data_IF_224910874696
#
_entry.id   IF_224910874696
#
_cell.length_a   1.000
_cell.length_b   1.000
_cell.length_c   1.000
_cell.angle_alpha   90.00
_cell.angle_beta   90.00
_cell.angle_gamma   90.00
#
_symmetry.space_group_name_H-M   'P 1'
#
loop_
_entity.id
_entity.type
_entity.pdbx_description
1 polymer ?
#
# COMPACT_ATOMS: atom_id res chain seq x y z
N UNK A 1 7.16 17.01 2.92
CA UNK A 1 6.75 15.82 3.24
C UNK A 1 7.52 14.75 2.25
N UNK A 2 8.05 13.42 2.99
CA UNK A 2 8.93 12.48 2.58
C UNK A 2 8.91 12.41 0.95
N UNK A 3 7.40 11.98 0.66
CA UNK A 3 7.14 11.69 -0.42
C UNK A 3 7.12 12.90 -1.58
N UNK A 4 7.48 13.92 -1.64
CA UNK A 4 7.06 15.33 -2.44
C UNK A 4 8.75 15.35 -3.09
N UNK A 5 9.56 13.93 -2.69
CA UNK A 5 10.91 14.17 -3.12
C UNK A 5 10.94 13.33 -4.34
N UNK A 6 10.42 12.51 -4.09
CA UNK A 6 10.25 11.00 -5.37
C UNK A 6 9.54 11.23 -7.06
N UNK A 7 10.35 11.32 -7.68
CA UNK A 7 10.09 11.73 -9.48
C UNK A 7 8.91 10.46 -9.63
N UNK A 8 8.24 11.27 -9.69
CA UNK A 8 6.62 10.46 -9.65
C UNK A 8 6.12 10.37 -10.89
N UNK A 9 6.30 10.17 -12.27
CA UNK A 9 6.26 10.30 -13.71
C UNK A 9 4.54 10.19 -13.97
N UNK A 10 3.62 8.93 -13.03
CA UNK A 10 2.14 9.20 -13.36
C UNK A 10 1.60 8.86 -11.92
N UNK A 11 1.57 7.79 -11.83
CA UNK A 11 0.42 7.43 -10.65
C UNK A 11 1.57 7.51 -9.14
N UNK A 12 0.93 7.54 -8.30
CA UNK A 12 1.48 6.90 -6.80
C UNK A 12 0.60 6.41 -6.14
N UNK A 13 1.00 4.54 -6.41
CA UNK A 13 -0.08 3.52 -5.43
C UNK A 13 0.63 3.08 -4.39
N UNK A 14 -0.05 3.34 -3.15
CA UNK A 14 0.34 3.08 -2.13
C UNK A 14 -0.02 1.43 -1.60
N UNK A 15 0.32 0.12 -1.09
CA UNK A 15 -0.50 -0.95 -0.25
C UNK A 15 0.60 -0.22 0.92
N UNK A 16 -0.96 0.02 1.99
CA UNK A 16 -0.16 0.50 3.37
C UNK A 16 -0.89 -0.42 4.05
N UNK A 17 -0.40 -0.42 5.62
CA UNK A 17 -0.83 -0.83 6.76
C UNK A 17 -0.07 -0.55 8.14
N UNK A 18 0.18 -0.64 9.19
CA UNK A 18 0.56 -0.59 10.32
C UNK A 18 0.56 -1.92 11.33
N UNK A 19 1.72 -1.64 11.87
CA UNK A 19 1.53 -2.59 13.60
C UNK A 19 0.34 -2.18 14.03
N UNK A 20 -0.54 -3.43 14.86
CA UNK A 20 -0.98 -3.12 15.49
C UNK A 20 -1.18 -2.37 17.00
N UNK A 21 -0.02 -2.62 16.91
CA UNK A 21 0.05 -1.84 18.39
C UNK A 21 0.12 -0.44 18.43
N UNK A 22 -0.07 0.22 17.22
CA UNK A 22 -0.30 1.89 17.15
C UNK A 22 -1.20 2.07 17.89
N UNK A 23 -1.73 3.55 17.89
CA UNK A 23 -3.07 3.98 17.98
C UNK A 23 -4.34 4.46 17.72
N UNK A 24 -5.42 4.43 17.71
CA UNK A 24 -6.36 4.41 17.26
C UNK A 24 -6.06 5.75 15.80
N UNK A 25 -5.80 6.86 16.77
CA UNK A 25 -5.54 8.15 16.31
C UNK A 25 -4.16 8.15 15.14
N UNK A 26 -3.18 7.59 15.62
CA UNK A 26 -2.06 7.32 14.75
C UNK A 26 -2.62 6.48 13.04
N UNK A 27 -3.38 5.31 13.36
CA UNK A 27 -3.66 4.75 11.72
C UNK A 27 -4.74 5.23 11.02
N UNK A 28 -5.42 6.17 11.87
CA UNK A 28 -6.51 7.32 10.69
C UNK A 28 -5.40 8.17 10.43
N UNK A 29 -4.26 8.88 11.47
CA UNK A 29 -3.45 10.28 10.49
C UNK A 29 -2.87 9.42 9.70
N UNK A 30 -2.21 8.32 9.66
CA UNK A 30 -1.70 7.60 8.22
C UNK A 30 -2.37 7.21 7.32
N UNK A 31 -3.98 6.83 7.06
CA UNK A 31 -4.63 7.09 6.59
C UNK A 31 -5.13 8.48 5.70
N UNK A 32 -5.10 9.63 6.61
CA UNK A 32 -5.11 10.50 5.66
C UNK A 32 -3.73 11.21 5.52
N UNK A 33 -2.95 10.99 5.81
CA UNK A 33 -1.56 11.40 5.44
C UNK A 33 -1.77 10.76 3.56
N UNK A 34 -1.40 9.16 3.51
CA UNK A 34 -1.14 8.18 2.54
C UNK A 34 -2.50 9.02 1.75
N UNK A 35 -4.01 9.04 1.88
CA UNK A 35 -4.84 9.24 1.15
C UNK A 35 -4.49 10.95 0.24
N UNK A 36 -3.93 11.45 0.94
CA UNK A 36 -3.59 12.88 0.90
C UNK A 36 -2.18 12.99 -0.09
N UNK A 37 -1.06 11.60 -0.32
CA UNK A 37 -0.37 11.89 -1.06
C UNK A 37 -0.40 10.86 -2.09
N UNK A 38 -1.49 9.87 -2.57
CA UNK A 38 -1.07 8.91 -3.05
C UNK A 38 -2.52 8.91 -4.11
N UNK A 39 -2.24 8.25 -5.17
CA UNK A 39 -3.50 8.40 -6.49
C UNK A 39 -4.34 7.47 -5.81
N UNK A 40 -3.89 6.41 -5.75
CA UNK A 40 -4.55 5.14 -4.95
C UNK A 40 -3.95 4.20 -3.68
N UNK A 41 -4.71 3.79 -2.55
CA UNK A 41 -4.30 3.53 -1.80
C UNK A 41 -5.09 2.00 -1.77
N UNK A 42 -4.41 0.57 -1.60
CA UNK A 42 -4.95 -0.43 -1.02
C UNK A 42 -4.39 -0.81 0.52
N UNK A 43 -5.07 -0.75 1.33
CA UNK A 43 -5.15 -1.02 2.84
C UNK A 43 -4.53 -2.62 2.27
N UNK A 44 -3.75 -3.21 3.96
CA UNK A 44 -3.26 -4.29 3.85
C UNK A 44 -3.05 -4.52 5.23
N UNK A 45 -3.36 -5.21 6.04
CA UNK A 45 -2.83 -5.97 7.36
C UNK A 45 -1.74 -6.69 7.87
N UNK A 46 -0.71 -6.24 8.82
CA UNK A 46 0.14 -7.35 9.03
C UNK A 46 -0.44 -8.86 9.77
N UNK A 47 0.20 -9.59 9.60
CA UNK A 47 -0.61 -10.72 10.16
C UNK A 47 -0.18 -10.65 11.75
N UNK A 48 0.68 -10.68 12.22
CA UNK A 48 0.94 -9.59 13.72
C UNK A 48 -0.30 -8.70 14.15
N UNK A 49 -1.60 -8.89 14.14
CA UNK A 49 -2.28 -8.07 14.57
C UNK A 49 -2.05 -7.48 15.91
N UNK A 50 -1.30 -8.01 16.79
CA UNK A 50 -0.94 -7.17 17.98
C UNK A 50 -2.48 -7.18 19.13
N UNK A 51 -3.03 -8.29 19.24
CA UNK A 51 -4.38 -8.12 19.68
C UNK A 51 -5.56 -7.71 19.24
N UNK A 52 -5.24 -7.10 17.86
CA UNK A 52 -6.44 -6.21 17.29
C UNK A 52 -7.24 -7.43 16.51
N UNK A 53 -8.61 -7.10 16.42
CA UNK A 53 -9.50 -8.11 15.92
C UNK A 53 -8.96 -7.53 14.40
N UNK A 54 -9.41 -9.06 13.16
CA UNK A 54 -9.07 -9.11 12.02
C UNK A 54 -9.77 -7.56 11.24
N UNK A 55 -9.36 -7.12 10.63
CA UNK A 55 -9.94 -5.54 9.63
C UNK A 55 -10.35 -4.52 10.70
N UNK A 56 -9.47 -4.87 11.91
CA UNK A 56 -10.01 -3.35 12.82
C UNK A 56 -8.90 -2.13 12.75
N UNK A 57 -7.67 -2.46 12.02
CA UNK A 57 -7.05 -1.91 11.32
C UNK A 57 -6.83 -1.16 10.37
N UNK A 58 -7.71 -2.15 9.22
CA UNK A 58 -7.39 -1.89 8.30
C UNK A 58 -8.93 -0.38 7.94
N UNK A 59 -9.72 -0.87 8.63
CA UNK A 59 -10.90 -0.06 9.34
C UNK A 59 -10.52 1.36 9.49
N UNK A 60 -9.39 1.37 10.76
CA UNK A 60 -9.24 2.61 10.93
C UNK A 60 -8.57 3.17 9.82
N UNK A 61 -7.29 2.86 9.31
CA UNK A 61 -6.49 3.58 8.40
C UNK A 61 -7.74 3.78 7.11
N UNK A 62 -8.84 3.01 6.78
CA UNK A 62 -9.97 3.62 5.76
C UNK A 62 -10.07 4.85 6.31
N UNK A 63 -10.99 4.73 7.59
CA UNK A 63 -11.47 5.71 7.87
C UNK A 63 -10.94 7.49 7.50
N UNK A 64 -9.07 6.97 7.99
CA UNK A 64 -8.20 8.38 7.62
C UNK A 64 -8.18 8.77 6.42
N UNK A 65 -8.32 7.94 5.35
CA UNK A 65 -7.93 7.91 3.55
C UNK A 65 -9.80 8.45 3.36
N UNK A 66 -10.50 8.04 3.92
CA UNK A 66 -12.38 8.59 3.79
C UNK A 66 -12.16 10.38 4.24
N UNK A 67 -11.44 10.80 4.82
CA UNK A 67 -10.92 11.79 5.47
C UNK A 67 -10.27 12.66 3.83
N UNK A 68 -9.50 12.13 3.51
CA UNK A 68 -8.63 12.39 2.31
C UNK A 68 -9.15 13.01 1.20
N UNK A 69 -8.79 13.42 -0.02
CA UNK A 69 -9.43 13.45 -1.48
C UNK A 69 -9.49 12.36 -2.29
N UNK A 70 -8.52 11.19 -1.93
CA UNK A 70 -8.22 9.96 -2.55
C UNK A 70 -9.39 9.27 -3.06
N UNK A 71 -10.09 8.98 -4.22
CA UNK A 71 -11.20 8.45 -4.88
C UNK A 71 -10.91 6.27 -4.90
N UNK A 72 -9.72 6.54 -4.80
CA UNK A 72 -9.63 5.18 -5.19
C UNK A 72 -9.13 4.22 -3.80
N UNK A 73 -9.91 3.84 -3.07
CA UNK A 73 -9.56 3.29 -1.37
C UNK A 73 -9.56 1.78 -1.94
N UNK A 74 -9.14 0.95 -1.92
CA UNK A 74 -10.09 -0.69 -1.63
C UNK A 74 -8.94 -1.30 -0.36
N UNK A 75 -9.95 -2.70 0.26
CA UNK A 75 -8.99 -3.34 1.13
C UNK A 75 -8.57 -4.64 0.88
N UNK A 76 -7.34 -4.93 0.80
CA UNK A 76 -7.39 -6.39 0.97
C UNK A 76 -5.98 -6.83 1.60
N UNK A 77 -6.51 -7.75 2.37
CA UNK A 77 -5.52 -7.86 3.72
C UNK A 77 -4.70 -8.40 3.52
N UNK A 78 -4.53 -9.29 2.99
CA UNK A 78 -3.52 -10.25 2.60
C UNK A 78 -2.11 -9.37 1.56
N UNK A 79 -1.00 -8.17 2.54
CA UNK A 79 -0.12 -7.88 2.15
C UNK A 79 0.32 -8.99 0.35
N UNK A 80 0.36 -9.84 0.10
CA UNK A 80 1.10 -10.41 -0.94
C UNK A 80 0.03 -9.92 -2.04
N UNK A 81 -1.11 -10.49 -1.58
CA UNK A 81 -2.20 -10.07 -2.42
C UNK A 81 -2.68 -8.63 -2.87
N UNK A 82 -2.31 -7.86 -1.82
CA UNK A 82 -2.37 -6.46 -2.00
C UNK A 82 -1.31 -5.61 -2.89
N UNK A 83 -0.26 -6.42 -2.69
CA UNK A 83 1.22 -5.90 -3.62
C UNK A 83 0.40 -6.57 -5.26
N UNK A 84 0.12 -7.75 -5.59
CA UNK A 84 -0.43 -8.52 -6.61
C UNK A 84 -1.46 -7.74 -7.38
N UNK A 85 -2.65 -7.13 -6.48
CA UNK A 85 -3.54 -6.23 -7.29
C UNK A 85 -2.56 -4.74 -7.58
N UNK A 86 -1.91 -4.09 -6.68
CA UNK A 86 -1.27 -3.07 -7.14
C UNK A 86 -0.22 -3.34 -8.65
N UNK A 87 0.49 -4.60 -8.68
CA UNK A 87 1.16 -4.57 -9.71
C UNK A 87 0.15 -4.73 -10.76
N UNK A 88 -0.31 -5.66 -10.78
CA UNK A 88 -1.64 -6.16 -12.64
C UNK A 88 -2.25 -4.61 -12.74
N UNK A 89 -2.40 -3.77 -11.95
CA UNK A 89 -3.44 -2.73 -11.90
C UNK A 89 -2.67 -1.36 -12.38
N UNK A 90 -0.98 -1.29 -12.37
CA UNK A 90 -0.22 -0.43 -12.46
C UNK A 90 0.08 -0.44 -14.33
N UNK A 91 0.55 0.47 -14.62
CA UNK A 91 0.82 0.81 -15.75
C UNK A 91 2.39 1.27 -15.79
N UNK A 92 3.02 1.47 -16.94
CA UNK A 92 4.48 1.88 -16.82
C UNK A 92 4.41 3.72 -16.64
N UNK A 93 5.74 3.85 -15.99
CA UNK A 93 5.64 4.70 -15.32
C UNK A 93 5.13 5.02 -13.87
N UNK A 94 4.23 4.36 -13.37
CA UNK A 94 3.86 4.17 -11.97
C UNK A 94 4.76 3.93 -10.70
N UNK A 95 4.48 4.41 -9.91
CA UNK A 95 5.74 3.96 -8.70
C UNK A 95 4.57 3.31 -7.34
N UNK A 96 5.03 2.15 -6.93
CA UNK A 96 4.51 1.53 -6.04
C UNK A 96 5.37 1.70 -4.80
N UNK A 97 4.93 2.12 -3.40
CA UNK A 97 5.17 2.13 -2.28
C UNK A 97 4.17 0.91 -1.24
N UNK A 98 5.36 0.10 -0.98
CA UNK A 98 4.74 -0.82 0.19
C UNK A 98 5.21 -0.40 1.61
N UNK A 99 4.53 -0.49 2.62
CA UNK A 99 4.81 -0.80 3.79
C UNK A 99 5.04 -2.46 4.26
N UNK A 100 5.69 -2.87 4.33
CA UNK A 100 5.53 -4.16 4.17
C UNK A 100 5.94 -4.89 5.75
N UNK A 101 5.99 -5.99 5.98
CA UNK A 101 5.73 -6.49 6.90
C UNK A 101 6.82 -7.36 6.97
N UNK A 102 6.09 -8.50 5.95
CA UNK A 102 7.16 -9.41 5.39
C UNK A 102 7.66 -9.23 4.04
N UNK A 103 9.19 -9.08 4.16
CA UNK A 103 9.53 -8.50 2.51
C UNK A 103 10.32 -9.45 1.98
N UNK A 104 10.21 -10.91 2.11
CA UNK A 104 10.89 -11.88 0.96
C UNK A 104 9.53 -12.67 -0.10
N UNK A 105 8.45 -12.56 0.44
CA UNK A 105 7.12 -12.86 -0.03
C UNK A 105 6.69 -11.86 -1.39
N UNK A 106 7.50 -11.04 -0.69
CA UNK A 106 6.85 -9.36 -1.89
C UNK A 106 8.42 -9.39 -2.83
N UNK A 107 9.40 -9.59 -2.51
CA UNK A 107 10.77 -9.50 -3.78
C UNK A 107 10.33 -11.07 -4.40
N UNK A 108 9.71 -11.88 -4.27
CA UNK A 108 9.70 -13.23 -4.63
C UNK A 108 8.17 -13.06 -5.69
N UNK A 109 7.08 -12.04 -5.27
CA UNK A 109 6.22 -11.69 -6.26
C UNK A 109 6.55 -10.82 -7.54
N UNK A 110 7.54 -10.01 -6.66
CA UNK A 110 8.18 -9.05 -7.80
C UNK A 110 8.53 -9.71 -9.41
N UNK A 111 9.35 -10.75 -8.54
CA UNK A 111 10.34 -11.31 -9.65
C UNK A 111 9.46 -12.03 -10.67
N UNK A 112 8.54 -12.89 -10.14
CA UNK A 112 7.62 -13.73 -10.68
C UNK A 112 6.87 -12.64 -11.78
N UNK A 113 6.73 -11.70 -11.43
CA UNK A 113 5.85 -10.42 -12.18
C UNK A 113 6.66 -9.80 -13.40
N UNK A 114 7.93 -9.84 -13.11
CA UNK A 114 8.99 -8.81 -14.22
C UNK A 114 9.20 -10.43 -14.90
N UNK A 115 8.90 -11.41 -14.72
CA UNK A 115 9.42 -12.24 -15.74
C UNK A 115 7.79 -12.67 -16.73
N UNK A 116 6.97 -12.48 -16.28
CA UNK A 116 5.70 -12.65 -16.64
C UNK A 116 5.65 -11.61 -17.54
N UNK A 117 6.16 -10.41 -17.16
CA UNK A 117 6.06 -9.19 -17.72
C UNK A 117 7.38 -8.41 -18.32
N UNK A 118 7.80 -9.10 -19.39
CA UNK A 118 9.16 -8.46 -19.64
C UNK A 118 9.60 -7.24 -19.85
N UNK A 119 8.18 -6.48 -20.30
CA UNK A 119 8.38 -5.17 -20.30
C UNK A 119 8.43 -4.34 -19.40
N UNK A 120 8.23 -4.56 -18.58
CA UNK A 120 7.79 -3.97 -17.00
C UNK A 120 9.02 -3.76 -16.16
N UNK A 121 8.92 -2.50 -16.01
CA UNK A 121 10.65 -2.03 -15.43
C UNK A 121 9.72 -2.37 -13.73
N UNK A 122 10.46 -2.97 -13.23
CA UNK A 122 10.00 -3.09 -11.88
C UNK A 122 11.71 -2.45 -11.44
N UNK A 123 12.81 -1.83 -11.85
CA UNK A 123 13.59 -1.24 -10.60
C UNK A 123 13.92 -0.33 -10.16
N UNK A 124 12.46 0.31 -10.32
CA UNK A 124 12.31 1.53 -9.72
C UNK A 124 10.86 1.13 -8.11
N UNK A 125 11.13 0.02 -8.13
CA UNK A 125 10.41 -0.77 -6.77
C UNK A 125 11.13 -0.49 -5.66
#
# INVERSE_FOLDING_TARGET
>A
KALSNIDIKNNLIGVIGVPGDRTNKMMKDIGKLCGESMDRVIIKEDKDRRGREINEVAKLIEEGVNESNCKDCRVILNEVEALRKALSSSIIGDTIIVFYEELEPLVELIKEYKHEEDNLNLANL
#
